data_IF_118824350891
#
_entry.id   IF_118824350891
#
_cell.length_a   1.000
_cell.length_b   1.000
_cell.length_c   1.000
_cell.angle_alpha   90.00
_cell.angle_beta   90.00
_cell.angle_gamma   90.00
#
_symmetry.space_group_name_H-M   'P 1'
#
loop_
_entity.id
_entity.type
_entity.pdbx_description
1 polymer ?
#
# COMPACT_ATOMS: atom_id res chain seq x y z
N UNK A 1 -31.29 -14.07 17.09
CA UNK A 1 -30.15 -14.39 17.76
C UNK A 1 -29.11 -14.66 16.73
N UNK A 2 -29.40 -15.42 16.19
CA UNK A 2 -27.75 -16.24 15.10
C UNK A 2 -27.77 -15.57 13.95
N UNK A 3 -28.73 -14.67 13.31
CA UNK A 3 -28.16 -14.20 12.49
C UNK A 3 -26.80 -13.57 12.31
N UNK A 4 -26.23 -12.22 12.82
CA UNK A 4 -25.67 -11.42 13.11
C UNK A 4 -23.98 -12.39 13.03
N UNK A 5 -24.08 -13.94 13.61
CA UNK A 5 -22.99 -14.78 13.68
C UNK A 5 -23.07 -14.90 12.06
N UNK A 6 -23.57 -15.48 11.42
CA UNK A 6 -23.80 -15.71 10.43
C UNK A 6 -22.76 -15.14 9.22
N UNK A 7 -23.64 -13.60 9.01
CA UNK A 7 -23.57 -13.03 8.07
C UNK A 7 -22.05 -12.34 8.92
N UNK A 8 -21.66 -12.24 9.96
CA UNK A 8 -20.28 -12.27 10.34
C UNK A 8 -19.19 -12.86 9.77
N UNK A 9 -19.71 -14.63 9.63
CA UNK A 9 -18.80 -15.71 9.62
C UNK A 9 -18.67 -15.70 7.48
N UNK A 10 -20.02 -15.45 7.14
CA UNK A 10 -20.03 -15.08 5.51
C UNK A 10 -19.17 -14.04 4.77
N UNK A 11 -18.73 -12.88 5.79
CA UNK A 11 -17.83 -11.48 5.38
C UNK A 11 -16.69 -12.02 5.45
N UNK A 12 -16.00 -13.05 6.56
CA UNK A 12 -14.84 -12.99 6.64
C UNK A 12 -14.45 -14.40 5.89
N UNK A 13 -15.09 -14.79 5.72
CA UNK A 13 -15.10 -15.79 4.45
C UNK A 13 -15.01 -15.36 2.82
N UNK A 14 -15.95 -14.29 3.09
CA UNK A 14 -16.10 -13.74 1.14
C UNK A 14 -14.49 -12.80 1.54
N UNK A 15 -13.64 -12.31 2.32
CA UNK A 15 -12.59 -11.34 2.54
C UNK A 15 -11.38 -12.46 2.39
N UNK A 16 -11.08 -13.28 2.85
CA UNK A 16 -10.64 -14.98 2.69
C UNK A 16 -9.93 -15.00 1.71
N UNK A 17 -11.40 -15.58 0.59
CA UNK A 17 -10.59 -15.41 -0.41
C UNK A 17 -10.60 -14.68 -2.13
N UNK A 18 -10.33 -13.32 -0.79
CA UNK A 18 -10.37 -11.87 -1.94
C UNK A 18 -8.76 -12.26 -1.99
N UNK A 19 -8.56 -11.90 -3.07
CA UNK A 19 -6.97 -11.35 -3.72
C UNK A 19 -6.57 -10.64 -2.54
N UNK A 20 -4.79 -10.45 -2.53
CA UNK A 20 -4.54 -9.61 -1.23
C UNK A 20 -4.20 -8.23 -2.02
N UNK A 21 -4.65 -7.34 -1.55
CA UNK A 21 -4.13 -5.55 -1.83
C UNK A 21 -2.98 -5.29 -1.77
N UNK A 22 -2.02 -6.02 -0.94
CA UNK A 22 -0.65 -6.10 -0.40
C UNK A 22 0.57 -6.37 -1.19
N UNK A 23 1.49 -4.76 -1.37
CA UNK A 23 2.61 -4.70 -2.22
C UNK A 23 3.37 -5.72 -1.40
N UNK A 24 4.31 -6.29 -1.56
CA UNK A 24 5.54 -7.29 -1.31
C UNK A 24 6.85 -6.48 -1.93
N UNK A 25 6.77 -5.82 -0.60
CA UNK A 25 8.46 -4.89 0.03
C UNK A 25 9.27 -5.87 -0.27
N UNK A 26 10.58 -5.80 -0.33
CA UNK A 26 11.71 -4.96 -1.66
C UNK A 26 11.21 -5.47 -3.12
N UNK A 27 10.22 -6.68 -3.59
CA UNK A 27 10.52 -7.41 -4.93
C UNK A 27 9.51 -6.22 -5.47
N UNK A 28 7.91 -6.19 -5.09
CA UNK A 28 7.45 -4.92 -5.88
C UNK A 28 7.27 -3.44 -5.13
N UNK A 29 7.60 -2.81 -6.12
CA UNK A 29 8.14 -1.16 -5.79
C UNK A 29 6.45 -0.61 -5.65
N UNK A 30 6.38 0.07 -4.46
CA UNK A 30 4.70 1.27 -4.78
C UNK A 30 5.32 2.00 -5.88
N UNK A 31 4.38 2.52 -6.81
CA UNK A 31 4.32 3.38 -7.81
C UNK A 31 4.51 4.79 -6.77
N UNK A 32 5.71 5.84 -6.63
CA UNK A 32 5.29 7.18 -6.07
C UNK A 32 5.35 8.12 -6.71
N UNK A 33 3.77 9.06 -6.30
CA UNK A 33 3.48 10.01 -6.78
C UNK A 33 4.72 10.89 -7.21
N UNK A 34 4.65 12.09 -8.33
CA UNK A 34 5.51 12.79 -9.17
C UNK A 34 5.81 13.70 -8.31
N UNK A 35 4.91 14.25 -6.99
CA UNK A 35 5.63 15.71 -6.13
C UNK A 35 5.97 14.76 -4.38
N UNK A 36 5.95 13.28 -4.56
CA UNK A 36 6.34 12.69 -3.46
C UNK A 36 7.48 13.51 -2.74
N UNK A 37 7.35 13.37 -1.33
CA UNK A 37 8.65 14.29 -0.29
C UNK A 37 9.52 12.99 -0.24
N UNK A 38 10.09 13.04 -1.09
CA UNK A 38 10.95 12.22 -0.49
C UNK A 38 12.78 12.71 0.19
N UNK A 39 13.40 12.03 -0.07
CA UNK A 39 14.59 12.11 0.90
C UNK A 39 14.67 13.70 0.44
N UNK A 40 15.41 14.97 1.37
CA UNK A 40 16.02 16.11 0.51
C UNK A 40 17.05 16.28 0.39
N UNK A 41 17.43 16.48 -1.02
CA UNK A 41 18.53 16.60 -2.08
C UNK A 41 19.32 18.09 -2.28
N UNK A 42 20.41 18.49 -1.43
CA UNK A 42 20.90 19.69 -2.03
C UNK A 42 21.32 19.69 -3.54
N UNK A 43 20.48 19.97 -4.17
CA UNK A 43 21.06 20.24 -5.62
C UNK A 43 22.05 21.44 -5.45
N UNK A 44 23.06 21.04 -6.13
CA UNK A 44 24.51 21.76 -6.83
C UNK A 44 24.37 21.88 -8.06
N UNK A 45 24.54 23.02 -8.16
CA UNK A 45 24.65 23.82 -9.60
C UNK A 45 25.79 23.40 -10.67
N UNK A 46 25.88 22.93 -11.83
CA UNK A 46 26.58 22.38 -12.61
C UNK A 46 28.12 22.97 -12.09
N UNK A 47 28.43 24.38 -12.05
CA UNK A 47 29.53 24.96 -12.06
C UNK A 47 30.11 24.79 -9.73
N UNK A 48 30.02 24.03 -9.24
CA UNK A 48 30.20 23.62 -8.10
C UNK A 48 30.21 24.89 -7.51
N UNK A 49 29.87 26.52 -7.38
CA UNK A 49 29.18 26.94 -6.47
C UNK A 49 28.52 27.14 -5.70
#
# INVERSE_FOLDING_TARGET
MIRPLLVGFATTLKHLFRKPVTVNYPEEKIPVFPKYRGKQVLMRDENGL
#
